data_IF_689138043827
#
_entry.id   IF_689138043827
#
_cell.length_a   1.000
_cell.length_b   1.000
_cell.length_c   1.000
_cell.angle_alpha   90.00
_cell.angle_beta   90.00
_cell.angle_gamma   90.00
#
_symmetry.space_group_name_H-M   'P 1'
#
loop_
_entity.id
_entity.type
_entity.pdbx_description
1 polymer ?
#
# COMPACT_ATOMS: atom_id res chain seq x y z
N UNK A 1 19.92 22.73 -4.80
CA UNK A 1 19.27 21.68 -3.36
C UNK A 1 19.51 20.34 -4.41
N UNK A 2 18.77 19.57 -4.92
CA UNK A 2 18.65 18.48 -5.73
C UNK A 2 19.92 18.14 -6.78
N UNK A 3 20.45 19.02 -7.48
CA UNK A 3 21.84 18.90 -8.42
C UNK A 3 22.80 18.86 -7.05
N UNK A 4 22.79 19.61 -5.91
CA UNK A 4 23.96 19.33 -5.05
C UNK A 4 23.77 17.97 -4.21
N UNK A 5 22.49 17.39 -4.06
CA UNK A 5 22.69 16.24 -3.68
C UNK A 5 23.10 15.23 -4.54
N UNK A 6 23.08 15.31 -5.81
CA UNK A 6 23.19 14.39 -7.06
C UNK A 6 24.68 14.53 -7.71
N UNK A 7 25.37 15.59 -7.16
CA UNK A 7 26.84 15.86 -7.49
C UNK A 7 27.73 15.58 -6.18
N UNK A 8 27.14 15.07 -4.97
CA UNK A 8 27.78 14.80 -3.69
C UNK A 8 27.04 13.36 -3.54
N UNK A 9 26.10 12.76 -4.08
CA UNK A 9 25.80 11.44 -4.35
C UNK A 9 25.34 10.95 -2.48
N UNK A 10 25.58 9.70 -1.91
CA UNK A 10 24.96 9.17 -0.82
C UNK A 10 23.64 8.09 -1.27
N UNK A 11 23.07 8.08 0.27
CA UNK A 11 22.26 6.38 0.37
C UNK A 11 21.06 7.34 0.83
N UNK A 12 19.69 7.12 0.13
CA UNK A 12 18.83 7.38 0.66
C UNK A 12 18.05 6.61 1.35
N UNK A 13 17.41 6.74 2.68
CA UNK A 13 16.22 6.25 3.74
C UNK A 13 16.05 4.90 3.51
N UNK A 14 15.71 4.34 2.24
CA UNK A 14 15.96 2.99 1.83
C UNK A 14 16.92 2.54 1.96
N UNK A 15 18.11 2.80 1.94
CA UNK A 15 19.36 1.79 2.06
C UNK A 15 19.94 1.99 0.86
N UNK A 16 19.70 2.46 -0.49
CA UNK A 16 19.96 2.20 -1.64
C UNK A 16 20.91 3.29 -2.00
N UNK A 17 21.53 3.74 -3.29
CA UNK A 17 21.91 4.93 -3.70
C UNK A 17 20.97 5.56 -3.96
N UNK A 18 21.35 7.00 -4.09
CA UNK A 18 20.06 8.28 -4.36
C UNK A 18 19.49 7.61 -5.55
N UNK A 19 18.76 7.88 -5.81
CA UNK A 19 18.00 7.63 -7.73
C UNK A 19 18.91 9.11 -8.29
N UNK A 20 18.53 9.86 -7.74
CA UNK A 20 18.91 10.92 -8.84
C UNK A 20 20.46 11.43 -8.83
N UNK A 21 21.34 10.25 -8.28
CA UNK A 21 22.64 9.87 -8.22
C UNK A 21 22.63 9.06 -8.76
N UNK A 22 22.26 8.18 -9.62
CA UNK A 22 22.11 6.85 -10.11
C UNK A 22 21.54 6.95 -11.09
N UNK A 23 20.25 6.49 -11.61
CA UNK A 23 19.65 6.80 -12.95
C UNK A 23 18.68 7.42 -13.15
N UNK A 24 18.19 7.92 -12.48
CA UNK A 24 16.86 9.09 -12.34
C UNK A 24 17.29 10.78 -12.84
N UNK A 25 16.88 11.17 -14.13
CA UNK A 25 17.70 12.60 -14.49
C UNK A 25 16.99 13.23 -14.64
N UNK A 26 15.57 13.24 -15.15
CA UNK A 26 14.39 14.04 -15.42
C UNK A 26 13.79 14.08 -13.74
N UNK A 27 13.02 14.86 -13.54
CA UNK A 27 12.67 15.31 -12.05
C UNK A 27 11.00 15.99 -12.44
N UNK A 28 9.83 15.42 -12.11
CA UNK A 28 8.73 16.70 -12.52
C UNK A 28 8.20 16.62 -11.25
N UNK A 29 7.43 17.70 -10.67
CA UNK A 29 6.82 17.96 -9.74
C UNK A 29 6.07 16.98 -8.32
N UNK A 30 6.70 17.09 -7.19
CA UNK A 30 6.00 15.82 -6.49
C UNK A 30 5.01 16.17 -5.45
N UNK A 31 4.07 16.18 -5.44
CA UNK A 31 2.96 16.59 -4.19
C UNK A 31 3.16 16.13 -2.88
N UNK A 32 2.34 15.94 -1.94
CA UNK A 32 2.19 15.72 -0.54
C UNK A 32 0.75 14.60 -1.21
N UNK A 33 0.37 14.69 -2.07
CA UNK A 33 -0.87 13.81 -2.30
C UNK A 33 -0.32 12.24 -2.86
N UNK A 34 1.12 12.46 -3.63
CA UNK A 34 1.42 11.11 -3.46
C UNK A 34 1.50 10.02 -2.42
N UNK A 35 2.10 10.93 -1.75
CA UNK A 35 2.70 9.96 -0.51
C UNK A 35 1.34 9.60 0.45
N UNK A 36 -0.12 10.33 0.21
CA UNK A 36 -1.28 9.53 0.61
C UNK A 36 -2.01 8.64 -0.15
N UNK A 37 -1.91 8.81 -0.75
CA UNK A 37 -2.45 7.81 -2.02
C UNK A 37 -1.59 6.39 -1.73
N UNK A 38 -0.40 6.23 -1.34
CA UNK A 38 0.89 5.26 -1.13
C UNK A 38 0.80 4.82 0.37
N UNK A 39 -0.23 5.44 1.28
CA UNK A 39 -0.91 5.09 2.60
C UNK A 39 0.89 5.71 3.42
N UNK A 40 1.33 6.38 3.09
CA UNK A 40 2.61 7.19 4.02
C UNK A 40 2.39 8.39 4.73
N UNK A 41 2.84 8.01 6.05
CA UNK A 41 2.49 9.06 6.82
C UNK A 41 3.40 10.30 7.07
N UNK A 42 2.74 11.68 6.80
CA UNK A 42 3.03 12.75 6.09
C UNK A 42 4.00 13.46 6.99
N UNK A 43 4.25 12.88 7.82
CA UNK A 43 5.78 13.37 8.56
C UNK A 43 6.96 13.74 7.48
N UNK A 44 7.39 14.92 7.31
CA UNK A 44 8.55 15.39 6.56
C UNK A 44 9.52 14.53 6.46
N UNK A 45 10.01 14.24 7.34
CA UNK A 45 11.66 13.02 7.83
C UNK A 45 11.62 11.78 6.74
N UNK A 46 9.96 10.88 6.85
CA UNK A 46 9.84 9.88 6.32
C UNK A 46 9.42 9.67 4.22
N UNK A 47 9.22 11.70 4.38
CA UNK A 47 8.73 11.60 2.89
C UNK A 47 9.98 12.58 2.14
N UNK A 48 10.97 12.75 2.64
CA UNK A 48 11.66 13.92 2.60
C UNK A 48 12.59 13.30 2.08
N UNK A 49 13.70 13.21 0.85
CA UNK A 49 14.84 12.73 0.32
C UNK A 49 16.20 13.69 1.01
N UNK A 50 17.27 13.17 1.27
CA UNK A 50 18.43 13.92 1.54
C UNK A 50 18.77 15.38 0.83
N UNK A 51 18.28 15.39 -0.13
CA UNK A 51 17.97 16.99 -0.72
C UNK A 51 17.11 17.96 -0.51
N UNK A 52 16.28 17.55 0.56
CA UNK A 52 15.65 18.66 1.45
C UNK A 52 14.04 18.92 0.82
N UNK A 53 14.07 17.42 -0.22
CA UNK A 53 12.50 17.80 -1.41
C UNK A 53 12.10 16.29 -0.90
N UNK A 54 10.95 16.47 -1.45
CA UNK A 54 10.07 15.17 -1.55
C UNK A 54 10.68 13.86 -2.40
N UNK A 55 10.49 13.01 -1.41
CA UNK A 55 11.31 11.63 -2.26
C UNK A 55 10.68 11.40 -3.46
N UNK A 56 11.87 11.43 -4.33
CA UNK A 56 11.36 11.22 -5.94
C UNK A 56 10.69 9.52 -6.15
N UNK A 57 11.05 8.48 -5.26
CA UNK A 57 10.30 7.08 -5.55
C UNK A 57 8.89 7.38 -5.53
N UNK A 58 8.25 8.50 -4.54
CA UNK A 58 6.74 8.56 -4.59
C UNK A 58 6.08 9.03 -5.95
N UNK A 59 7.22 9.54 -6.77
CA UNK A 59 6.50 9.44 -8.19
C UNK A 59 6.77 8.04 -9.07
N UNK A 60 7.63 7.56 -8.95
CA UNK A 60 8.22 6.49 -10.01
C UNK A 60 7.37 5.22 -9.36
N UNK A 61 6.72 5.33 -8.04
CA UNK A 61 6.16 3.75 -7.98
C UNK A 61 5.02 4.36 -8.04
N UNK A 62 4.61 5.46 -8.12
CA UNK A 62 2.98 6.19 -8.19
C UNK A 62 1.72 4.74 -9.63
N UNK A 63 2.82 4.48 -10.52
CA UNK A 63 1.70 3.83 -11.60
C UNK A 63 2.56 2.41 -10.70
N UNK A 64 2.94 1.85 -10.13
CA UNK A 64 2.94 0.64 -9.49
C UNK A 64 1.51 0.24 -8.62
N UNK A 65 1.55 1.28 -7.35
CA UNK A 65 0.62 1.26 -6.53
C UNK A 65 -0.87 1.46 -7.11
N UNK A 66 -1.19 2.23 -8.07
CA UNK A 66 -2.01 2.33 -8.94
C UNK A 66 -2.58 1.07 -9.56
N UNK A 67 -1.80 0.48 -10.22
CA UNK A 67 -1.82 -1.12 -10.99
C UNK A 67 -2.24 -2.21 -9.39
N UNK A 68 -1.80 -2.08 -8.41
CA UNK A 68 -1.97 -2.84 -7.45
C UNK A 68 -3.07 -2.64 -6.51
N UNK A 69 -3.48 -1.44 -6.85
CA UNK A 69 -4.68 -1.18 -5.83
C UNK A 69 -5.85 -2.03 -6.43
N UNK A 70 -5.80 -1.75 -8.27
CA UNK A 70 -6.65 -2.56 -8.78
C UNK A 70 -7.29 -3.93 -8.00
N UNK A 71 -5.94 -4.78 -7.86
CA UNK A 71 -6.90 -5.61 -7.32
C UNK A 71 -7.31 -5.91 -6.00
N UNK A 72 -7.50 -4.99 -5.22
CA UNK A 72 -8.08 -5.02 -3.70
C UNK A 72 -9.81 -4.16 -4.10
N UNK A 73 -10.41 -4.85 -3.28
CA UNK A 73 -11.85 -3.86 -3.16
C UNK A 73 -11.68 -2.31 -2.43
N UNK A 74 -11.82 -1.23 -3.30
CA UNK A 74 -12.17 0.11 -2.89
C UNK A 74 -11.96 0.02 -1.30
N UNK A 75 -10.78 1.05 -1.04
CA UNK A 75 -11.07 1.76 0.38
C UNK A 75 -12.03 2.15 0.74
N UNK A 76 -13.02 1.66 2.16
CA UNK A 76 -14.22 1.93 2.54
C UNK A 76 -15.37 1.41 2.05
N UNK A 77 -14.80 0.39 0.64
CA UNK A 77 -15.75 -0.12 0.60
C UNK A 77 -16.05 -1.83 1.63
N UNK A 78 -17.65 -2.17 1.97
CA UNK A 78 -18.02 -3.23 2.29
C UNK A 78 -17.85 -4.34 1.38
N UNK A 79 -17.56 -5.58 2.21
CA UNK A 79 -17.11 -6.78 1.62
C UNK A 79 -17.47 -7.32 2.29
N UNK A 80 -17.53 -8.94 2.22
CA UNK A 80 -17.99 -9.66 2.82
C UNK A 80 -16.77 -11.31 2.89
N UNK A 81 -16.49 -11.55 4.56
CA UNK A 81 -15.82 -11.81 5.18
C UNK A 81 -15.97 -13.72 5.42
N UNK A 82 -15.17 -14.61 6.08
CA UNK A 82 -15.83 -15.71 6.57
C UNK A 82 -16.18 -15.09 8.28
N UNK A 83 -16.23 -14.11 8.58
CA UNK A 83 -16.59 -13.51 9.81
C UNK A 83 -17.89 -13.09 9.91
N UNK A 84 -18.56 -12.52 8.94
CA UNK A 84 -19.51 -11.36 8.25
C UNK A 84 -18.77 -10.10 7.75
N UNK A 85 -19.64 -9.21 7.26
CA UNK A 85 -19.36 -8.44 6.25
C UNK A 85 -18.40 -6.81 7.36
N UNK A 86 -17.32 -7.14 6.41
CA UNK A 86 -16.58 -5.63 6.94
C UNK A 86 -16.55 -4.71 6.33
N UNK A 87 -15.76 -3.39 6.73
CA UNK A 87 -15.32 -2.36 5.76
C UNK A 87 -14.02 -2.32 5.66
N UNK A 88 -13.35 -2.38 4.41
CA UNK A 88 -11.81 -1.98 3.93
C UNK A 88 -11.11 -0.91 4.77
N UNK A 89 -10.29 -1.08 5.24
CA UNK A 89 -9.69 0.48 6.25
C UNK A 89 -8.74 0.54 5.71
N UNK A 90 -7.63 -0.24 5.49
CA UNK A 90 -6.15 0.51 5.28
C UNK A 90 -5.93 -0.99 4.23
N UNK A 91 -4.97 -1.03 3.31
CA UNK A 91 -4.58 -2.07 1.99
C UNK A 91 -2.92 -1.92 2.16
N UNK A 92 -1.96 -3.23 2.00
CA UNK A 92 -0.60 -2.96 2.29
C UNK A 92 -0.65 -4.06 0.56
N UNK A 93 -0.10 -3.22 -0.38
CA UNK A 93 0.18 -3.43 -1.56
C UNK A 93 1.14 -4.92 -1.97
N UNK A 94 1.97 -4.74 -1.01
CA UNK A 94 3.39 -5.34 -0.92
C UNK A 94 3.01 -7.36 -0.61
N UNK A 95 2.61 -7.39 0.54
CA UNK A 95 2.42 -8.11 1.18
C UNK A 95 0.94 -8.75 1.07
N UNK A 96 0.29 -8.26 -0.20
CA UNK A 96 -1.20 -8.52 -0.53
C UNK A 96 -2.09 -8.68 0.50
N UNK A 97 -2.10 -7.78 1.55
CA UNK A 97 -2.57 -7.90 2.70
C UNK A 97 -3.96 -6.75 2.53
N UNK A 98 -5.14 -6.46 3.61
CA UNK A 98 -6.04 -5.57 4.06
C UNK A 98 -6.19 -5.69 5.65
N UNK A 99 -6.38 -4.54 6.18
CA UNK A 99 -7.07 -4.68 7.54
C UNK A 99 -8.03 -4.21 7.01
N UNK A 100 -9.11 -4.64 8.23
CA UNK A 100 -10.57 -4.56 7.43
C UNK A 100 -11.27 -4.33 9.28
N UNK A 101 -12.81 -3.44 9.48
CA UNK A 101 -13.34 -3.32 10.13
C UNK A 101 -15.02 -3.67 10.67
N UNK A 102 -14.92 -4.63 11.33
CA UNK A 102 -16.29 -5.47 11.45
C UNK A 102 -17.43 -4.45 12.23
N UNK A 103 -18.46 -4.29 12.52
CA UNK A 103 -19.29 -3.85 12.97
C UNK A 103 -19.21 -3.48 14.58
N UNK A 104 -18.57 -4.40 14.61
CA UNK A 104 -18.18 -4.29 16.35
C UNK A 104 -17.30 -3.54 16.79
N UNK A 105 -16.39 -3.06 15.45
CA UNK A 105 -14.93 -2.28 15.65
C UNK A 105 -13.98 -3.44 16.19
N UNK A 106 -14.13 -4.81 15.75
CA UNK A 106 -12.71 -5.69 15.53
C UNK A 106 -12.47 -5.14 14.13
N UNK A 107 -11.11 -5.12 14.33
CA UNK A 107 -10.15 -5.14 13.09
C UNK A 107 -9.58 -6.47 12.88
N UNK A 108 -9.49 -6.69 11.85
CA UNK A 108 -8.95 -8.24 11.26
C UNK A 108 -7.84 -8.13 9.74
N UNK A 109 -6.83 -8.83 9.99
CA UNK A 109 -5.96 -9.17 8.49
C UNK A 109 -6.26 -10.35 7.85
N UNK A 110 -6.48 -9.58 7.04
CA UNK A 110 -6.44 -10.44 5.35
C UNK A 110 -6.00 -10.79 4.39
N UNK A 111 -5.73 -11.85 3.95
CA UNK A 111 -4.92 -11.90 2.73
C UNK A 111 -5.50 -12.21 1.04
N UNK A 112 -4.79 -11.42 0.08
CA UNK A 112 -6.02 -11.18 -1.06
C UNK A 112 -5.39 -11.89 -2.30
N UNK A 113 -6.31 -13.27 -2.30
CA UNK A 113 -5.81 -14.58 -3.06
C UNK A 113 -6.43 -14.80 -4.25
N UNK A 114 -8.07 -14.83 -4.63
CA UNK A 114 -8.22 -15.20 -5.61
C UNK A 114 -9.88 -15.01 -6.10
N UNK A 115 -10.89 -13.96 -6.55
CA UNK A 115 -12.08 -13.72 -6.39
C UNK A 115 -12.73 -13.38 -5.44
N UNK A 116 -12.76 -12.24 -5.04
CA UNK A 116 -13.90 -11.36 -3.94
C UNK A 116 -15.21 -11.42 -4.09
N UNK A 117 -16.11 -11.65 -3.41
CA UNK A 117 -18.32 -10.95 -3.91
C UNK A 117 -17.87 -9.75 -3.17
N UNK A 118 -18.89 -9.00 -3.52
CA UNK A 118 -18.89 -8.06 -2.95
C UNK A 118 -20.47 -8.24 -2.27
N UNK A 119 -20.82 -6.97 -1.61
CA UNK A 119 -21.61 -7.33 -0.39
C UNK A 119 -22.74 -7.75 -0.78
N UNK A 120 -23.40 -7.87 -1.80
CA UNK A 120 -24.63 -8.13 -2.86
C UNK A 120 -24.33 -9.73 -2.94
N UNK A 121 -23.05 -10.15 -2.97
CA UNK A 121 -22.50 -11.89 -3.58
C UNK A 121 -22.43 -11.23 -5.43
N UNK A 122 -22.30 -10.17 -5.99
CA UNK A 122 -21.70 -9.79 -7.16
C UNK A 122 -20.09 -10.61 -7.37
N UNK A 123 -20.32 -11.12 -8.17
CA UNK A 123 -18.22 -11.96 -8.68
C UNK A 123 -17.97 -10.23 -9.17
N UNK A 124 -17.21 -9.71 -8.80
CA UNK A 124 -16.14 -8.68 -8.37
C UNK A 124 -14.77 -9.47 -9.30
N UNK A 125 -14.17 -8.12 -9.88
CA UNK A 125 -12.70 -8.69 -10.49
C UNK A 125 -11.69 -8.73 -9.57
N UNK A 126 -11.86 -8.21 -8.19
CA UNK A 126 -10.89 -8.52 -6.92
C UNK A 126 -10.78 -9.92 -6.55
N UNK A 127 -9.65 -10.11 -5.76
CA UNK A 127 -9.14 -11.42 -5.39
C UNK A 127 -9.55 -11.92 -3.73
N UNK A 128 -9.72 -13.11 -4.05
CA UNK A 128 -10.88 -13.59 -1.87
C UNK A 128 -9.76 -13.66 -1.53
N UNK A 129 -10.49 -13.00 -0.12
CA UNK A 129 -10.29 -12.79 0.60
C UNK A 129 -9.85 -13.77 2.24
N UNK A 130 -8.58 -14.68 2.37
CA UNK A 130 -8.19 -15.66 3.37
C UNK A 130 -8.18 -14.85 4.85
N UNK A 131 -8.35 -15.43 5.70
CA UNK A 131 -8.42 -14.75 7.09
C UNK A 131 -7.17 -15.15 7.64
N UNK A 132 -6.58 -14.13 8.00
CA UNK A 132 -4.79 -14.67 8.45
C UNK A 132 -4.53 -15.06 10.23
N UNK A 133 -6.04 -14.39 10.80
CA UNK A 133 -5.97 -15.02 11.82
C UNK A 133 -6.79 -16.40 11.99
N UNK A 134 -7.02 -17.22 11.17
CA UNK A 134 -7.18 -18.49 11.21
C UNK A 134 -5.77 -19.44 10.53
N UNK A 135 -5.49 -19.81 12.20
CA UNK A 135 -4.44 -21.22 12.09
C UNK A 135 -5.18 -21.81 11.83
N UNK A 136 -4.80 -23.10 11.58
CA UNK A 136 -4.99 -24.47 11.36
C UNK A 136 -5.14 -25.36 12.63
N UNK A 137 -6.61 -25.06 13.21
CA UNK A 137 -6.60 -26.30 14.24
C UNK A 137 -7.32 -27.13 13.55
N UNK A 138 -6.94 -28.27 12.80
CA UNK A 138 -7.35 -29.19 12.60
C UNK A 138 -6.51 -30.41 12.81
N UNK A 139 -6.53 -30.49 14.19
CA UNK A 139 -6.14 -32.07 14.73
C UNK A 139 -8.00 -32.58 15.25
N UNK A 140 -8.88 -33.32 14.33
CA UNK A 140 -9.67 -34.10 15.29
C UNK A 140 -9.67 -35.65 15.19
N UNK A 141 -8.86 -36.49 15.54
CA UNK A 141 -8.86 -37.46 15.59
C UNK A 141 -8.10 -38.20 17.20
#
# INVERSE_FOLDING_TARGET
>A
VRDEARRIGGFGICGLKQCCSCWLREFEPITTQLAREQNLALNPQKISGNCGRLLCCLLYEQNHYQQALTEFPQLGSVYRTEKGTATVEKVNVFTREMIVKHPDNYEEKVKVEENVTDKYGYRTTYRRVVNINGGDESESA
#
